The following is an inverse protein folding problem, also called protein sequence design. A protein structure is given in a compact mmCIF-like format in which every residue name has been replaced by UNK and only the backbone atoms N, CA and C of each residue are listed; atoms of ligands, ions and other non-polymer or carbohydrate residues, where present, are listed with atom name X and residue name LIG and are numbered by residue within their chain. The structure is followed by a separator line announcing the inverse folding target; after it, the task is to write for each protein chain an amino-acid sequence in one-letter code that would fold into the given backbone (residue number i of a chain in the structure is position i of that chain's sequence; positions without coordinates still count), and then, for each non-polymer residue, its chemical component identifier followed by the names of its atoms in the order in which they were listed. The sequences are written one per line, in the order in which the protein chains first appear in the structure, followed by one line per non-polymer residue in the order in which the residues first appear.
data_IF_719170652476
#
_entry.id   IF_719170652476
#
_cell.length_a   1.000
_cell.length_b   1.000
_cell.length_c   1.000
_cell.angle_alpha   90.00
_cell.angle_beta   90.00
_cell.angle_gamma   90.00
#
_symmetry.space_group_name_H-M   'P 1'
#
loop_
_entity.id
_entity.type
_entity.pdbx_description
1 polymer ?
#
# COMPACT_ATOMS: atom_id res chain seq x y z
N UNK A 1 13.88 6.76 -2.79
CA UNK A 1 13.97 5.89 -3.63
C UNK A 1 15.18 6.58 -4.32
N UNK A 2 16.77 6.52 -3.48
CA UNK A 2 17.95 6.76 -4.00
C UNK A 2 17.50 6.93 -5.59
N UNK A 3 18.35 8.29 -6.21
CA UNK A 3 18.07 8.30 -7.71
C UNK A 3 16.59 9.29 -8.05
N UNK A 4 15.73 9.19 -7.49
CA UNK A 4 14.83 9.85 -8.04
C UNK A 4 14.73 11.42 -8.35
N UNK A 5 14.62 11.64 -9.34
CA UNK A 5 14.13 13.03 -9.80
C UNK A 5 13.14 13.40 -10.12
N UNK A 6 12.44 14.38 -10.19
CA UNK A 6 11.42 14.79 -11.08
C UNK A 6 11.80 14.91 -12.55
N UNK A 7 13.02 15.79 -12.66
CA UNK A 7 13.28 15.76 -14.02
C UNK A 7 13.06 14.52 -14.69
N UNK A 8 13.84 13.37 -14.37
CA UNK A 8 13.86 12.18 -14.40
C UNK A 8 12.78 10.96 -15.01
N UNK A 9 11.79 11.36 -13.91
CA UNK A 9 10.32 10.83 -13.92
C UNK A 9 9.49 11.53 -15.11
N UNK A 10 9.26 12.71 -15.09
CA UNK A 10 9.10 13.49 -16.05
C UNK A 10 8.83 13.47 -17.88
N UNK A 11 10.19 12.85 -18.08
CA UNK A 11 10.60 12.00 -19.40
C UNK A 11 10.24 11.26 -19.32
N UNK A 12 9.70 10.22 -18.71
CA UNK A 12 8.95 8.97 -19.28
C UNK A 12 7.81 8.46 -19.95
N UNK A 13 7.75 7.32 -21.02
CA UNK A 13 6.81 7.47 -21.50
C UNK A 13 5.52 7.16 -20.59
N UNK A 14 4.53 7.56 -21.45
CA UNK A 14 2.66 6.69 -21.04
C UNK A 14 3.21 5.60 -21.20
N UNK A 15 2.71 4.61 -19.59
CA UNK A 15 3.32 3.49 -19.58
C UNK A 15 1.68 2.14 -19.99
N UNK A 16 0.33 2.87 -20.29
CA UNK A 16 -0.91 2.64 -20.55
C UNK A 16 -1.45 2.50 -21.83
N UNK A 17 -1.68 4.00 -21.42
CA UNK A 17 -2.41 5.13 -22.74
C UNK A 17 -1.64 5.47 -23.33
N UNK A 18 -1.66 6.11 -24.72
CA UNK A 18 -1.14 6.59 -25.49
C UNK A 18 -1.65 8.40 -25.25
N UNK A 19 -0.49 9.01 -25.25
CA UNK A 19 -0.61 10.06 -24.17
C UNK A 19 -1.27 10.56 -23.14
N UNK A 20 -1.16 9.04 -22.03
CA UNK A 20 -1.81 8.93 -20.65
C UNK A 20 -0.67 9.70 -19.86
N UNK A 21 -1.11 9.66 -18.53
CA UNK A 21 -0.49 10.43 -17.96
C UNK A 21 0.74 9.01 -17.25
N UNK A 22 0.03 7.73 -16.62
CA UNK A 22 0.63 6.94 -15.73
C UNK A 22 1.81 6.84 -16.57
N UNK A 23 2.93 6.93 -15.59
CA UNK A 23 3.97 6.05 -16.53
C UNK A 23 4.63 5.38 -15.01
N UNK A 24 6.20 4.19 -15.55
CA UNK A 24 6.24 3.44 -14.73
C UNK A 24 7.48 3.87 -13.28
N UNK A 25 7.14 5.31 -13.78
CA UNK A 25 8.06 6.09 -12.11
C UNK A 25 6.87 6.53 -11.29
N UNK A 26 5.14 6.67 -11.51
CA UNK A 26 4.26 6.62 -10.77
C UNK A 26 3.17 5.44 -10.63
N UNK A 27 3.43 4.35 -11.18
CA UNK A 27 2.64 3.05 -11.13
C UNK A 27 3.51 2.49 -10.04
N UNK A 28 2.58 1.80 -9.41
CA UNK A 28 3.04 0.23 -8.37
C UNK A 28 3.90 -0.36 -9.06
N UNK A 29 5.53 -1.02 -8.46
CA UNK A 29 5.56 -1.84 -9.20
C UNK A 29 5.65 -3.35 -8.87
N UNK A 30 5.81 -4.04 -9.32
CA UNK A 30 5.29 -5.97 -9.27
C UNK A 30 5.99 -5.82 -8.19
N UNK A 31 6.12 -6.95 -7.58
CA UNK A 31 6.84 -7.34 -6.15
C UNK A 31 6.48 -8.65 -5.44
N UNK A 32 7.36 -8.95 -5.34
CA UNK A 32 7.59 -10.58 -4.42
C UNK A 32 7.83 -10.06 -2.96
N UNK A 33 7.25 -9.87 -2.01
CA UNK A 33 7.21 -9.97 -0.83
C UNK A 33 6.02 -11.09 0.09
N UNK A 34 6.59 -11.24 1.25
CA UNK A 34 5.51 -11.90 1.99
C UNK A 34 5.37 -11.06 3.86
N UNK A 35 4.59 -10.88 4.49
CA UNK A 35 4.20 -10.26 5.38
C UNK A 35 3.41 -11.20 6.99
N UNK A 36 3.38 -10.76 7.79
CA UNK A 36 2.49 -11.98 9.24
C UNK A 36 2.22 -10.52 9.82
N UNK A 37 0.88 -10.92 10.71
CA UNK A 37 0.37 -10.27 11.81
C UNK A 37 -0.18 -11.34 12.92
N UNK A 38 -0.03 -11.08 13.80
CA UNK A 38 -1.10 -11.74 15.19
C UNK A 38 -2.28 -10.88 15.88
N UNK A 39 -3.36 -11.13 15.60
CA UNK A 39 -4.34 -10.41 16.47
C UNK A 39 -5.20 -11.17 17.39
N UNK A 40 -5.26 -10.64 18.32
CA UNK A 40 -6.17 -11.08 19.47
C UNK A 40 -6.68 -10.23 20.02
N UNK A 41 -7.69 -10.52 20.93
CA UNK A 41 -8.41 -10.11 22.21
C UNK A 41 -7.47 -8.98 23.18
N UNK A 42 -8.26 -7.89 23.94
CA UNK A 42 -6.83 -7.46 24.57
C UNK A 42 -7.11 -7.88 25.80
N UNK A 43 -8.43 -8.86 26.24
CA UNK A 43 -8.19 -9.55 27.73
C UNK A 43 -7.03 -11.29 27.45
N UNK A 44 -7.22 -11.32 25.98
CA UNK A 44 -6.33 -12.64 25.88
C UNK A 44 -4.53 -11.99 25.94
N UNK A 45 -4.63 -10.53 25.69
CA UNK A 45 -3.37 -9.66 25.46
C UNK A 45 -3.17 -9.96 27.02
N UNK A 46 -3.87 -9.46 27.45
CA UNK A 46 -2.98 -8.73 29.31
C UNK A 46 -3.28 -10.37 29.80
N UNK A 47 -3.72 -11.54 29.45
CA UNK A 47 -3.93 -12.40 30.29
C UNK A 47 -1.92 -13.50 30.07
N UNK A 48 -1.63 -12.90 28.90
CA UNK A 48 -0.71 -13.62 28.42
C UNK A 48 0.51 -12.58 28.81
N UNK A 49 0.02 -11.47 28.94
CA UNK A 49 0.90 -10.38 29.34
C UNK A 49 2.06 -9.60 28.25
N UNK A 50 1.01 -9.85 27.50
CA UNK A 50 1.86 -9.25 25.98
C UNK A 50 1.69 -8.03 25.93
N UNK A 51 2.46 -6.78 25.28
CA UNK A 51 2.35 -5.27 25.09
C UNK A 51 1.30 -5.34 24.13
N UNK A 52 0.56 -4.86 23.64
CA UNK A 52 0.06 -4.28 22.23
C UNK A 52 0.93 -3.69 21.54
N UNK A 53 1.30 -3.57 19.90
CA UNK A 53 1.72 -2.65 19.09
C UNK A 53 0.78 -1.70 18.70
N UNK A 54 -0.39 -1.82 18.50
CA UNK A 54 -1.76 -0.98 17.79
C UNK A 54 -2.80 -1.62 18.56
N UNK A 55 -4.23 -1.02 18.42
CA UNK A 55 -5.36 -1.44 18.67
C UNK A 55 -5.94 -1.05 17.04
N UNK A 56 -6.94 -2.11 16.70
CA UNK A 56 -7.50 -1.84 15.48
C UNK A 56 -9.25 -1.22 15.72
N UNK A 57 -9.35 -0.09 15.48
CA UNK A 57 -10.91 0.84 15.83
C UNK A 57 -11.86 0.13 15.06
N UNK A 58 -11.62 0.08 13.74
CA UNK A 58 -12.58 0.12 12.72
C UNK A 58 -11.73 -0.64 11.09
N UNK A 59 -12.74 -1.12 10.29
CA UNK A 59 -12.34 -1.38 8.94
C UNK A 59 -13.96 -1.01 8.69
N UNK A 60 -13.60 -0.46 7.24
CA UNK A 60 -14.47 0.06 6.43
C UNK A 60 -14.80 -0.55 4.94
N UNK A 61 -15.25 -0.89 3.97
CA UNK A 61 -14.78 -1.59 2.85
C UNK A 61 -16.08 -0.23 2.10
N UNK A 62 -15.71 0.03 0.49
CA UNK A 62 -17.04 0.56 0.08
C UNK A 62 -16.80 0.37 -1.47
N UNK A 63 -17.94 0.23 -2.15
CA UNK A 63 -17.75 -0.11 -3.83
C UNK A 63 -17.99 1.15 -5.03
N UNK A 64 -17.16 0.98 -5.59
CA UNK A 64 -17.02 1.77 -6.82
C UNK A 64 -17.28 0.91 -8.06
N UNK A 65 -17.71 1.88 -8.96
CA UNK A 65 -17.57 1.26 -10.59
C UNK A 65 -16.30 1.02 -10.91
N UNK A 66 -16.09 -0.23 -11.81
CA UNK A 66 -14.52 -0.90 -12.03
C UNK A 66 -13.88 -0.17 -13.11
N UNK A 67 -14.62 0.70 -13.68
CA UNK A 67 -14.22 1.61 -14.71
C UNK A 67 -13.48 3.22 -14.05
N UNK A 68 -13.76 2.95 -12.60
CA UNK A 68 -13.04 4.47 -11.87
C UNK A 68 -11.34 4.49 -11.97
#
# INVERSE_FOLDING_TARGET
IPDASLEKMGKLPSAFKKDGVVTAANASGINDAASAVVVMSKDKANELGVKPLMKMINIVAEGVAPEV
#
